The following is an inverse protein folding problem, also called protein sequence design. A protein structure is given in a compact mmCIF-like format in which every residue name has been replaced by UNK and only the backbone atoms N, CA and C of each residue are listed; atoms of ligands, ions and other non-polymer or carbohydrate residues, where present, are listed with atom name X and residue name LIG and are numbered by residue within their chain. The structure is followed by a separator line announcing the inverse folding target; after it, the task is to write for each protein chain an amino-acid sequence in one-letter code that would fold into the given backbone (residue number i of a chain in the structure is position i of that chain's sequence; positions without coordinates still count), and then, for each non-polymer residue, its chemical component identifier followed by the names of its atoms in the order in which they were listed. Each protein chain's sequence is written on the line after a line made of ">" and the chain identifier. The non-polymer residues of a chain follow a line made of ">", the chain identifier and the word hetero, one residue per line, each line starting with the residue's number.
data_IF_038880825913
#
_entry.id   IF_038880825913
#
_cell.length_a   1.000
_cell.length_b   1.000
_cell.length_c   1.000
_cell.angle_alpha   90.00
_cell.angle_beta   90.00
_cell.angle_gamma   90.00
#
_symmetry.space_group_name_H-M   'P 1'
#
loop_
_entity.id
_entity.type
_entity.pdbx_description
1 polymer ?
#
# COMPACT_ATOMS: atom_id res chain seq x y z
N UNK A 1 -2.50 9.41 -10.93
CA UNK A 1 -3.89 9.07 -10.35
C UNK A 1 -3.66 8.31 -8.90
N UNK A 2 -4.04 8.68 -7.77
CA UNK A 2 -3.25 8.39 -6.62
C UNK A 2 -4.67 7.16 -6.18
N UNK A 3 -4.09 6.08 -5.18
CA UNK A 3 -4.98 5.84 -4.32
C UNK A 3 -6.24 6.06 -3.91
N UNK A 4 -6.16 7.59 -3.07
CA UNK A 4 -7.22 8.03 -2.69
C UNK A 4 -8.48 8.84 -4.19
N UNK A 5 -8.06 9.05 -5.26
CA UNK A 5 -8.49 8.69 -6.49
C UNK A 5 -9.24 7.91 -6.80
N UNK A 6 -8.40 6.17 -6.84
CA UNK A 6 -8.94 5.18 -6.83
C UNK A 6 -10.15 4.93 -6.31
N UNK A 7 -9.88 5.07 -4.94
CA UNK A 7 -11.26 5.16 -4.09
C UNK A 7 -12.26 5.75 -4.29
N UNK A 8 -12.60 6.86 -4.45
CA UNK A 8 -12.94 7.93 -5.19
C UNK A 8 -13.83 7.30 -6.33
N UNK A 9 -13.20 6.96 -7.41
CA UNK A 9 -13.44 6.57 -8.65
C UNK A 9 -14.63 5.19 -8.20
N UNK A 10 -13.94 4.31 -7.54
CA UNK A 10 -14.89 2.81 -7.27
C UNK A 10 -15.81 2.69 -6.56
N UNK A 11 -15.66 3.75 -5.75
CA UNK A 11 -16.70 3.90 -4.64
C UNK A 11 -17.85 5.05 -4.57
N UNK A 12 -17.68 6.26 -5.61
CA UNK A 12 -18.20 7.35 -5.31
C UNK A 12 -18.45 8.30 -4.06
N UNK A 13 -17.33 8.25 -3.22
CA UNK A 13 -17.14 8.82 -2.43
C UNK A 13 -16.51 10.13 -2.11
N UNK A 14 -16.60 10.97 -1.70
CA UNK A 14 -15.49 12.49 -0.99
C UNK A 14 -14.25 11.83 -1.10
N UNK A 15 -13.35 12.97 -1.25
CA UNK A 15 -12.08 12.60 -1.08
C UNK A 15 -11.70 12.30 0.45
N UNK A 16 -12.37 13.03 1.32
CA UNK A 16 -12.49 13.68 2.76
C UNK A 16 -12.45 11.77 3.10
N UNK A 17 -13.55 10.96 2.69
CA UNK A 17 -14.14 10.11 3.24
C UNK A 17 -13.07 8.64 2.62
N UNK A 18 -12.67 8.92 1.81
CA UNK A 18 -11.61 8.32 0.74
C UNK A 18 -10.37 8.01 1.53
N UNK A 19 -10.03 9.20 2.18
CA UNK A 19 -8.93 9.52 2.90
C UNK A 19 -8.74 9.08 4.46
N UNK A 20 -9.81 9.16 5.16
CA UNK A 20 -10.35 8.50 6.25
C UNK A 20 -10.21 7.21 5.89
N UNK A 21 -10.96 6.13 5.20
CA UNK A 21 -10.87 4.93 4.90
C UNK A 21 -9.46 4.06 4.59
N UNK A 22 -8.42 5.09 3.75
CA UNK A 22 -7.32 4.36 3.55
C UNK A 22 -6.53 4.66 4.70
N UNK A 23 -6.65 5.38 5.92
CA UNK A 23 -5.49 5.90 7.09
C UNK A 23 -6.28 4.78 8.26
N UNK A 24 -7.49 4.28 8.05
CA UNK A 24 -8.18 3.22 8.31
C UNK A 24 -7.45 1.69 8.52
N UNK A 25 -7.39 1.40 6.79
CA UNK A 25 -6.71 0.61 6.54
C UNK A 25 -5.29 0.46 6.89
N UNK A 26 -5.02 1.50 6.41
CA UNK A 26 -3.35 1.60 6.91
C UNK A 26 -3.26 1.43 8.22
N UNK A 27 -3.94 2.20 9.07
CA UNK A 27 -3.80 1.44 10.67
C UNK A 27 -3.46 0.22 11.08
N UNK A 28 -4.32 -0.57 10.17
CA UNK A 28 -4.75 -2.12 10.46
C UNK A 28 -3.21 -3.06 9.92
N UNK A 29 -3.03 -2.58 8.52
CA UNK A 29 -2.11 -3.07 7.92
C UNK A 29 -0.60 -2.90 8.99
N UNK A 30 -0.25 -1.76 9.49
CA UNK A 30 0.81 -1.63 10.19
C UNK A 30 0.89 -2.22 11.56
N UNK A 31 -0.61 -2.58 12.02
CA UNK A 31 -0.60 -3.23 13.03
C UNK A 31 -0.17 -4.64 12.80
N UNK A 32 -0.66 -5.01 11.35
CA UNK A 32 -0.25 -6.54 11.58
C UNK A 32 0.96 -6.38 10.99
N UNK A 33 1.35 -5.95 10.11
CA UNK A 33 2.95 -6.52 9.50
C UNK A 33 4.32 -5.58 10.15
N UNK A 34 5.09 -6.43 10.32
CA UNK A 34 6.55 -6.15 10.96
C UNK A 34 6.85 -4.58 10.24
N UNK A 35 7.38 -3.84 11.18
CA UNK A 35 8.07 -2.72 10.68
C UNK A 35 8.43 -2.08 9.95
N UNK A 36 9.45 -3.19 8.95
CA UNK A 36 10.17 -2.62 7.66
C UNK A 36 8.90 -2.85 6.22
N UNK A 37 7.54 -3.40 6.90
CA UNK A 37 6.97 -3.57 5.67
C UNK A 37 5.97 -2.49 6.03
N UNK A 38 5.73 -2.12 7.20
CA UNK A 38 4.78 -1.00 7.39
C UNK A 38 5.51 0.64 6.49
N UNK A 39 6.72 1.11 6.75
CA UNK A 39 7.87 1.82 6.24
C UNK A 39 7.25 1.56 4.46
N UNK A 40 7.14 0.53 3.97
CA UNK A 40 7.12 0.56 2.21
C UNK A 40 6.03 0.72 2.28
N UNK A 41 4.84 0.65 2.97
CA UNK A 41 3.26 0.81 2.37
C UNK A 41 3.06 2.31 2.30
N UNK A 42 3.57 2.68 3.22
CA UNK A 42 3.61 4.39 3.41
C UNK A 42 4.18 4.86 1.95
N UNK A 43 5.61 4.55 1.64
CA UNK A 43 6.09 5.09 0.43
C UNK A 43 4.95 4.74 -0.82
N UNK A 44 4.29 3.39 -0.71
CA UNK A 44 3.30 3.60 -1.51
C UNK A 44 2.37 4.21 -1.90
N UNK A 45 1.60 4.41 -0.60
CA UNK A 45 0.48 5.57 -0.63
C UNK A 45 0.75 6.99 -1.25
N UNK A 46 2.07 7.25 -0.77
CA UNK A 46 2.38 8.74 -0.98
C UNK A 46 3.06 8.74 -2.34
N UNK A 47 3.29 7.50 -3.00
CA UNK A 47 3.90 7.51 -4.67
C UNK A 47 2.43 7.38 -5.66
N UNK A 48 2.52 8.12 -6.30
CA UNK A 48 1.55 8.37 -7.96
C UNK A 48 1.45 6.35 -8.40
N UNK A 49 0.06 5.85 -7.85
CA UNK A 49 -0.09 4.29 -8.64
C UNK A 49 0.92 3.72 -9.99
N UNK A 50 1.48 4.63 -10.50
CA UNK A 50 2.49 4.12 -11.59
C UNK A 50 4.04 4.14 -11.35
N UNK A 51 3.76 4.84 -9.94
CA UNK A 51 5.70 4.59 -9.35
C UNK A 51 5.03 3.17 -8.31
N UNK A 52 3.44 3.16 -7.96
CA UNK A 52 3.21 2.25 -6.80
C UNK A 52 3.73 0.85 -7.79
N UNK A 53 3.83 0.43 -8.81
CA UNK A 53 4.02 -0.98 -9.21
C UNK A 53 5.29 -1.21 -8.99
N UNK A 54 5.96 -0.14 -9.47
CA UNK A 54 7.60 -0.66 -9.27
C UNK A 54 8.01 -1.03 -7.96
N UNK A 55 7.13 -0.60 -6.66
CA UNK A 55 7.69 -0.58 -5.43
C UNK A 55 6.71 -1.87 -4.94
N UNK A 56 5.95 -2.11 -5.24
CA UNK A 56 5.02 -3.39 -5.34
C UNK A 56 5.51 -4.72 -6.29
N UNK A 57 6.48 -4.57 -6.92
CA UNK A 57 7.14 -5.31 -8.11
C UNK A 57 9.07 -6.00 -7.03
N UNK A 58 9.16 -4.27 -6.54
CA UNK A 58 10.25 -4.50 -5.47
C UNK A 58 9.85 -5.48 -4.00
N UNK A 59 9.03 -5.19 -3.49
CA UNK A 59 8.38 -5.43 -2.50
C UNK A 59 8.07 -7.17 -1.86
N UNK A 60 7.02 -7.48 -3.42
CA UNK A 60 7.11 -9.03 -3.64
C UNK A 60 8.22 -9.72 -4.34
N UNK A 61 9.02 -9.21 -5.16
CA UNK A 61 10.26 -9.76 -5.30
C UNK A 61 11.38 -10.38 -3.80
N UNK A 62 11.60 -9.29 -2.90
CA UNK A 62 12.24 -9.25 -1.83
C UNK A 62 11.31 -10.33 -0.60
N UNK A 63 10.15 -10.35 -0.42
CA UNK A 63 9.10 -11.16 0.10
C UNK A 63 9.35 -12.45 -0.52
N UNK A 64 9.20 -12.52 -1.88
CA UNK A 64 9.45 -13.84 -2.30
C UNK A 64 10.70 -14.97 -2.52
N UNK A 65 11.90 -13.68 -2.45
CA UNK A 65 12.97 -14.40 -2.12
C UNK A 65 13.34 -14.75 -0.61
N UNK A 66 12.48 -14.05 0.35
CA UNK A 66 12.47 -14.43 1.84
C UNK A 66 11.71 -15.58 2.04
N UNK A 67 10.74 -15.46 1.61
CA UNK A 67 9.66 -16.61 1.88
C UNK A 67 9.90 -18.24 0.68
N UNK A 68 10.75 -17.85 -0.31
CA UNK A 68 11.20 -19.08 -1.50
C UNK A 68 12.37 -19.45 -1.29
N UNK A 69 13.16 -19.22 -0.18
CA UNK A 69 14.45 -19.60 0.51
C UNK A 69 14.37 -20.30 1.43
N UNK A 70 13.56 -21.54 1.56
CA UNK A 70 13.97 -22.62 2.28
C UNK A 70 14.38 -23.64 1.40
N UNK A 71 15.33 -24.03 1.38
CA UNK A 71 16.41 -25.01 0.45
C UNK A 71 16.35 -25.05 -0.87
#
# INVERSE_FOLDING_TARGET
>A
MTIVQLIQEKTGISEEQAQGALNTVLGFLKEKLPEPLAAQIDGLVSSDVSAASTVIDSVTSTLGGLFGKKE
#
